data_IF_084923172589
#
_entry.id   IF_084923172589
#
_cell.length_a   1.000
_cell.length_b   1.000
_cell.length_c   1.000
_cell.angle_alpha   90.00
_cell.angle_beta   90.00
_cell.angle_gamma   90.00
#
_symmetry.space_group_name_H-M   'P 1'
#
loop_
_entity.id
_entity.type
_entity.pdbx_description
1 polymer ?
#
# COMPACT_ATOMS: atom_id res chain seq x y z
N UNK A 1 26.28 14.78 28.28
CA UNK A 1 27.62 14.82 27.59
C UNK A 1 28.07 13.56 26.43
N UNK A 2 28.57 13.44 25.82
CA UNK A 2 28.85 12.39 25.05
C UNK A 2 29.54 11.25 25.73
N UNK A 3 29.47 10.06 25.48
CA UNK A 3 29.79 8.79 25.70
C UNK A 3 30.11 7.40 24.89
N UNK A 4 31.05 7.04 25.24
CA UNK A 4 31.30 5.81 24.15
C UNK A 4 30.92 4.80 24.17
N UNK A 5 30.30 4.08 22.85
CA UNK A 5 29.63 2.80 23.10
C UNK A 5 30.07 1.96 22.24
N UNK A 6 30.78 0.96 22.51
CA UNK A 6 31.02 -0.13 21.61
C UNK A 6 30.27 -1.20 20.64
N UNK A 7 29.58 -1.28 19.87
CA UNK A 7 28.68 -2.02 18.69
C UNK A 7 29.64 -3.05 18.17
N UNK A 8 29.27 -4.36 18.80
CA UNK A 8 29.75 -5.53 18.58
C UNK A 8 29.27 -6.51 17.52
N UNK A 9 29.57 -6.50 16.58
CA UNK A 9 28.98 -7.68 15.36
C UNK A 9 29.65 -9.06 14.66
N UNK A 10 29.35 -9.91 14.26
CA UNK A 10 30.52 -11.11 13.86
C UNK A 10 31.73 -10.79 13.67
N UNK A 11 32.01 -9.93 13.04
CA UNK A 11 33.57 -9.74 12.56
C UNK A 11 34.44 -8.37 12.76
N UNK A 12 32.61 -7.00 13.76
CA UNK A 12 33.77 -5.77 13.68
C UNK A 12 33.48 -5.12 14.94
N UNK A 13 33.77 -4.49 15.09
CA UNK A 13 33.93 -3.71 16.49
C UNK A 13 33.85 -2.05 16.47
N UNK A 14 32.94 -1.36 16.74
CA UNK A 14 32.11 -0.21 16.14
C UNK A 14 32.26 0.42 16.87
N UNK A 15 33.23 1.23 17.56
CA UNK A 15 32.80 2.33 18.45
C UNK A 15 32.49 3.76 18.33
N UNK A 16 31.36 4.22 18.74
CA UNK A 16 29.96 5.00 18.58
C UNK A 16 30.09 5.66 19.81
N UNK A 17 30.38 7.41 19.46
CA UNK A 17 30.12 8.49 20.28
C UNK A 17 28.66 9.13 20.18
N UNK A 18 27.60 9.35 21.44
CA UNK A 18 26.76 9.35 20.83
C UNK A 18 26.12 10.42 22.72
N UNK A 19 25.08 11.29 22.48
CA UNK A 19 24.56 11.65 23.77
C UNK A 19 24.24 10.77 24.44
N UNK A 20 24.86 10.86 25.82
CA UNK A 20 24.32 10.29 27.22
C UNK A 20 22.81 10.33 27.29
N UNK A 21 21.64 11.39 27.10
CA UNK A 21 20.55 11.22 26.88
C UNK A 21 20.22 10.42 26.56
N UNK A 22 20.52 9.77 25.36
CA UNK A 22 19.60 8.98 24.92
C UNK A 22 19.41 7.41 25.68
N UNK A 23 18.92 6.25 25.12
CA UNK A 23 18.63 5.01 25.84
C UNK A 23 19.52 4.54 24.79
N UNK A 24 19.92 2.81 25.01
CA UNK A 24 21.05 2.22 23.89
C UNK A 24 20.13 1.91 22.98
N UNK A 25 19.02 1.61 23.24
CA UNK A 25 17.91 1.38 22.22
C UNK A 25 17.59 2.34 21.04
N UNK A 26 17.75 3.59 21.49
CA UNK A 26 17.52 4.98 20.70
C UNK A 26 18.58 5.12 19.93
N UNK A 27 20.24 4.84 19.99
CA UNK A 27 21.57 4.79 19.81
C UNK A 27 21.71 3.90 18.26
N UNK A 28 20.75 2.77 18.67
CA UNK A 28 20.30 1.96 17.21
C UNK A 28 19.42 2.26 16.41
N UNK A 29 18.59 2.66 16.72
CA UNK A 29 17.59 3.29 15.84
C UNK A 29 17.75 4.25 15.38
N UNK A 30 19.27 5.02 15.73
CA UNK A 30 19.57 6.64 15.06
C UNK A 30 20.55 5.93 13.73
N UNK A 31 20.26 4.57 13.70
CA UNK A 31 21.65 3.98 12.79
C UNK A 31 20.90 2.85 12.08
N UNK A 32 19.74 3.20 11.82
CA UNK A 32 18.58 1.98 11.57
C UNK A 32 18.95 0.66 11.73
N UNK A 33 19.62 0.24 12.94
CA UNK A 33 19.74 -1.09 13.40
C UNK A 33 18.34 -1.30 14.21
N UNK A 34 17.36 -2.59 13.87
CA UNK A 34 16.52 -3.62 14.54
C UNK A 34 17.72 -3.71 16.29
N UNK A 35 17.05 -3.27 17.06
CA UNK A 35 17.68 -3.51 18.44
C UNK A 35 17.36 -4.34 19.26
N UNK A 36 16.29 -5.31 18.50
CA UNK A 36 16.01 -6.88 19.34
C UNK A 36 17.24 -8.00 18.78
N UNK A 37 18.62 -7.13 17.76
CA UNK A 37 19.36 -7.80 17.33
C UNK A 37 20.80 -7.39 17.86
N UNK A 38 20.11 -6.85 19.46
CA UNK A 38 21.64 -6.87 20.11
C UNK A 38 21.20 -7.27 21.40
N UNK A 39 22.21 -7.28 22.44
CA UNK A 39 21.92 -7.36 24.22
C UNK A 39 23.29 -6.03 24.34
N UNK A 40 22.71 -5.09 25.50
CA UNK A 40 23.08 -4.16 25.76
C UNK A 40 24.20 -4.93 27.18
N UNK A 41 25.44 -4.79 27.14
CA UNK A 41 26.37 -5.08 28.75
C UNK A 41 26.83 -3.51 29.21
N UNK A 42 27.48 -3.79 30.49
CA UNK A 42 28.33 -2.73 31.58
C UNK A 42 29.59 -3.61 31.74
N UNK A 43 30.51 -3.32 30.95
CA UNK A 43 31.52 -3.66 31.50
C UNK A 43 32.90 -3.09 32.38
N UNK A 44 33.10 -3.79 33.87
CA UNK A 44 34.38 -3.05 34.88
C UNK A 44 35.12 -3.93 34.59
N UNK A 45 36.74 -3.41 34.47
CA UNK A 45 37.55 -5.09 34.33
C UNK A 45 37.07 -5.82 33.71
N UNK A 46 36.87 -7.01 34.69
CA UNK A 46 36.65 -8.42 34.28
C UNK A 46 35.04 -8.71 33.99
N UNK A 47 34.43 -7.81 35.31
CA UNK A 47 33.25 -8.21 35.40
C UNK A 47 32.39 -8.02 34.24
N UNK A 48 31.31 -8.30 33.87
CA UNK A 48 30.43 -8.37 32.31
C UNK A 48 28.93 -8.20 33.58
N UNK A 49 28.38 -7.07 32.90
CA UNK A 49 26.60 -7.82 33.52
C UNK A 49 25.43 -7.16 32.56
N UNK A 50 24.23 -7.72 32.19
CA UNK A 50 23.41 -7.41 30.96
C UNK A 50 22.95 -5.60 31.32
N UNK A 51 22.21 -5.04 30.69
CA UNK A 51 21.65 -4.33 30.72
C UNK A 51 20.72 -3.92 29.80
N UNK A 52 19.13 -3.56 30.11
CA UNK A 52 18.02 -3.64 28.92
C UNK A 52 18.37 -2.08 28.23
N UNK A 53 18.31 -2.67 26.71
CA UNK A 53 18.09 -1.21 25.79
C UNK A 53 17.53 -0.16 26.38
N UNK A 54 16.62 -0.28 27.06
CA UNK A 54 15.64 0.62 27.30
C UNK A 54 16.34 1.94 28.44
N UNK A 55 17.47 1.18 28.95
CA UNK A 55 18.37 2.09 29.73
C UNK A 55 18.72 3.36 28.99
N UNK A 56 18.82 4.35 30.24
CA UNK A 56 19.90 5.82 29.72
C UNK A 56 20.56 5.73 30.13
N UNK A 57 21.19 6.16 28.75
CA UNK A 57 23.08 6.27 28.87
C UNK A 57 23.89 6.24 29.85
N UNK A 58 23.25 7.72 30.57
CA UNK A 58 23.76 8.78 31.48
C UNK A 58 23.34 7.83 32.97
N UNK A 59 22.55 7.24 33.34
CA UNK A 59 22.50 6.00 34.81
C UNK A 59 23.57 5.30 35.08
N UNK A 60 24.48 5.01 33.46
CA UNK A 60 25.47 4.10 34.14
C UNK A 60 26.13 4.58 34.15
N UNK A 61 27.08 3.89 35.25
CA UNK A 61 28.78 4.33 35.79
C UNK A 61 29.35 4.92 34.75
N UNK A 62 30.19 6.40 34.76
CA UNK A 62 31.04 6.70 33.39
C UNK A 62 32.28 5.50 33.42
N UNK A 63 32.68 4.75 34.60
CA UNK A 63 34.00 4.10 34.59
C UNK A 63 33.16 2.51 33.31
N UNK A 64 32.00 2.16 33.50
CA UNK A 64 31.64 1.48 32.90
C UNK A 64 31.35 1.43 31.27
N UNK A 65 32.15 0.40 30.60
CA UNK A 65 32.56 0.33 29.28
C UNK A 65 30.89 0.09 28.55
N UNK A 66 30.35 0.60 27.63
CA UNK A 66 29.05 -0.03 27.64
C UNK A 66 29.37 -0.64 26.23
N UNK A 67 28.75 -1.80 26.16
CA UNK A 67 28.77 -2.60 25.11
C UNK A 67 27.05 -3.02 24.58
N UNK A 68 27.44 -3.49 22.80
CA UNK A 68 25.60 -3.35 22.09
C UNK A 68 26.45 -4.52 21.71
N UNK A 69 26.20 -5.68 21.93
CA UNK A 69 26.53 -7.01 21.26
C UNK A 69 25.46 -7.64 20.09
N UNK A 70 25.58 -7.79 19.17
CA UNK A 70 24.80 -8.90 18.47
C UNK A 70 24.78 -9.82 18.42
N UNK A 71 23.10 -10.21 19.11
CA UNK A 71 22.72 -11.92 20.21
C UNK A 71 22.79 -12.88 18.77
N UNK A 72 23.03 -12.78 17.05
CA UNK A 72 23.54 -13.77 16.06
C UNK A 72 25.27 -12.97 15.31
N UNK A 73 25.58 -14.34 14.57
CA UNK A 73 26.36 -13.84 13.80
C UNK A 73 26.11 -13.40 12.51
N UNK A 74 25.63 -12.35 12.72
CA UNK A 74 25.12 -11.04 11.56
C UNK A 74 26.47 -10.02 11.63
N UNK A 75 26.48 -9.62 10.04
CA UNK A 75 27.48 -8.36 10.04
C UNK A 75 26.70 -7.77 9.33
N UNK A 76 27.28 -6.37 10.20
CA UNK A 76 26.32 -5.29 10.03
C UNK A 76 26.99 -4.88 8.31
N UNK A 77 27.73 -5.03 8.07
CA UNK A 77 28.54 -4.99 6.38
C UNK A 77 27.68 -4.79 5.35
N UNK A 78 27.18 -6.60 5.90
CA UNK A 78 26.30 -7.00 4.80
C UNK A 78 24.61 -6.83 4.78
N UNK A 79 24.57 -6.14 5.57
CA UNK A 79 23.15 -6.16 5.27
C UNK A 79 22.92 -3.97 5.78
N UNK A 80 23.84 -3.98 5.91
CA UNK A 80 23.51 -2.00 5.77
C UNK A 80 24.78 -1.48 4.73
N UNK A 81 24.30 -0.59 3.99
CA UNK A 81 25.35 -0.40 2.99
C UNK A 81 26.33 0.03 3.39
N UNK A 82 27.18 0.20 3.00
CA UNK A 82 29.00 0.48 3.33
C UNK A 82 29.21 1.94 2.15
N UNK A 83 28.78 1.70 1.05
CA UNK A 83 28.76 2.94 0.25
C UNK A 83 27.13 2.80 -0.09
N UNK A 84 26.93 4.71 -0.49
CA UNK A 84 26.04 4.71 -1.19
C UNK A 84 26.26 6.06 -2.04
N UNK A 85 25.20 5.75 -3.50
CA UNK A 85 26.12 6.28 -4.65
C UNK A 85 24.67 7.34 -4.77
N UNK A 86 24.55 8.06 -5.66
CA UNK A 86 23.70 9.07 -5.85
C UNK A 86 23.70 9.62 -7.39
N UNK A 87 22.45 9.43 -8.14
CA UNK A 87 22.21 9.39 -9.40
C UNK A 87 21.13 10.81 -9.46
N UNK A 88 21.55 12.18 -9.31
CA UNK A 88 21.70 12.97 -8.97
C UNK A 88 20.78 14.14 -10.50
N UNK A 89 19.41 14.45 -9.92
CA UNK A 89 18.97 15.53 -10.75
C UNK A 89 18.45 16.69 -10.58
N UNK A 90 18.46 17.78 -11.71
CA UNK A 90 17.96 19.10 -11.06
C UNK A 90 16.37 18.96 -10.54
N UNK A 91 16.42 19.70 -9.48
CA UNK A 91 14.80 19.59 -8.52
C UNK A 91 14.30 18.75 -8.56
N UNK A 92 14.68 17.56 -7.74
CA UNK A 92 14.26 16.56 -6.89
C UNK A 92 13.00 16.52 -6.37
N UNK A 93 12.11 15.93 -6.43
CA UNK A 93 10.95 15.69 -5.88
C UNK A 93 10.50 14.27 -4.82
N UNK A 94 11.49 13.38 -5.56
CA UNK A 94 11.34 11.79 -4.63
C UNK A 94 12.58 11.36 -4.95
N UNK A 95 13.04 9.99 -4.41
CA UNK A 95 13.83 9.37 -4.46
C UNK A 95 13.40 7.80 -4.79
N UNK A 96 14.28 6.84 -5.36
CA UNK A 96 14.07 5.42 -5.36
C UNK A 96 15.19 4.94 -4.76
N UNK A 97 15.70 4.44 -3.55
CA UNK A 97 16.85 3.73 -3.17
C UNK A 97 16.82 2.50 -3.86
N UNK A 98 17.92 1.53 -4.54
CA UNK A 98 18.35 0.67 -5.02
C UNK A 98 19.17 -0.20 -4.14
N UNK A 99 19.16 -1.09 -3.56
CA UNK A 99 20.09 -1.38 -2.75
C UNK A 99 20.57 -2.80 -3.94
N UNK A 100 22.36 -2.84 -4.01
CA UNK A 100 23.08 -3.86 -4.59
C UNK A 100 23.77 -4.67 -3.23
N UNK A 101 23.66 -6.08 -3.83
CA UNK A 101 24.57 -6.96 -2.85
C UNK A 101 25.90 -7.57 -3.76
N UNK A 102 26.88 -7.52 -3.63
CA UNK A 102 28.39 -8.16 -4.07
C UNK A 102 29.25 -8.26 -3.08
N UNK A 103 30.53 -9.12 -3.42
CA UNK A 103 31.36 -9.86 -2.98
C UNK A 103 32.36 -8.55 -1.76
N UNK A 104 32.14 -7.63 -1.87
CA UNK A 104 32.88 -6.38 -0.52
C UNK A 104 31.61 -5.99 -0.12
N UNK A 105 30.44 -6.87 -0.02
CA UNK A 105 29.30 -5.98 0.99
C UNK A 105 28.24 -5.76 0.07
N UNK A 106 27.26 -4.60 0.73
CA UNK A 106 26.36 -4.11 0.88
C UNK A 106 26.58 -2.74 -0.11
N UNK A 107 25.94 -2.29 -0.96
CA UNK A 107 25.79 -0.99 -1.41
C UNK A 107 24.25 -0.43 -1.67
N UNK A 108 24.12 1.05 -1.77
CA UNK A 108 23.11 1.79 -1.88
C UNK A 108 22.90 2.71 -2.99
N UNK A 109 22.66 2.68 -4.21
CA UNK A 109 22.24 3.83 -4.95
C UNK A 109 20.81 4.53 -4.73
N UNK A 110 20.88 5.48 -4.99
CA UNK A 110 19.83 6.67 -5.00
C UNK A 110 19.21 7.48 -5.71
N UNK A 111 18.34 6.99 -6.85
CA UNK A 111 18.03 7.63 -7.71
C UNK A 111 16.78 8.91 -7.34
N UNK A 112 17.70 9.83 -8.21
CA UNK A 112 16.52 10.91 -8.00
C UNK A 112 15.84 11.61 -8.90
N UNK A 113 14.57 11.66 -8.77
CA UNK A 113 13.28 12.00 -10.02
C UNK A 113 12.80 12.81 -9.88
N UNK A 114 12.61 14.11 -10.73
CA UNK A 114 12.10 15.30 -11.22
C UNK A 114 10.27 15.03 -11.44
N UNK A 115 9.64 15.91 -11.86
CA UNK A 115 8.93 15.75 -11.78
C UNK A 115 8.24 15.38 -12.87
N UNK A 116 8.57 15.67 -14.06
CA UNK A 116 8.75 14.96 -15.42
C UNK A 116 8.78 13.24 -15.65
N UNK A 117 10.13 13.37 -14.99
CA UNK A 117 11.03 11.74 -15.26
C UNK A 117 10.03 10.93 -14.14
N UNK A 118 9.48 11.62 -12.92
CA UNK A 118 8.28 10.78 -11.82
C UNK A 118 7.41 10.56 -12.87
N UNK A 119 6.74 11.12 -13.49
CA UNK A 119 5.29 10.99 -14.53
C UNK A 119 5.31 9.57 -15.38
N UNK A 120 6.94 10.34 -16.21
CA UNK A 120 7.21 9.09 -17.56
C UNK A 120 7.31 7.84 -16.66
N UNK A 121 8.16 7.62 -15.58
CA UNK A 121 8.04 5.98 -14.92
C UNK A 121 6.81 5.91 -14.68
N UNK A 122 5.97 6.15 -14.11
CA UNK A 122 4.78 5.35 -13.66
C UNK A 122 3.75 5.70 -15.06
N UNK A 123 3.62 6.41 -15.75
CA UNK A 123 3.28 6.60 -17.12
C UNK A 123 3.30 4.77 -17.81
N UNK A 124 4.48 4.87 -17.92
CA UNK A 124 5.49 3.97 -18.81
C UNK A 124 4.88 2.42 -17.93
N UNK A 125 4.63 2.67 -16.96
CA UNK A 125 4.33 1.49 -15.87
C UNK A 125 3.02 0.75 -15.95
N UNK A 126 2.28 1.72 -16.09
CA UNK A 126 0.67 1.74 -16.25
C UNK A 126 0.51 0.81 -17.89
N UNK A 127 1.27 1.82 -18.61
CA UNK A 127 1.07 1.45 -20.27
C UNK A 127 1.18 0.03 -20.30
N UNK A 128 2.41 -0.46 -20.06
CA UNK A 128 2.77 -1.47 -20.05
C UNK A 128 2.48 -3.16 -19.19
N UNK A 129 1.91 -2.91 -18.03
CA UNK A 129 1.08 -3.50 -17.50
C UNK A 129 -0.40 -3.75 -18.57
N UNK A 130 -0.66 -2.57 -18.94
CA UNK A 130 -2.49 -2.58 -19.39
C UNK A 130 -2.29 -3.75 -20.84
N UNK A 131 -1.23 -3.03 -21.40
CA UNK A 131 -1.01 -3.90 -22.56
C UNK A 131 -0.48 -5.41 -22.51
N UNK A 132 0.04 -5.98 -21.30
CA UNK A 132 0.40 -7.39 -20.56
C UNK A 132 -1.39 -7.42 -20.28
N UNK A 133 -2.08 -6.84 -19.55
CA UNK A 133 -3.36 -8.12 -18.99
C UNK A 133 -4.71 -7.74 -19.44
N UNK A 134 -4.53 -6.59 -19.88
CA UNK A 134 -6.21 -6.10 -20.50
C UNK A 134 -6.05 -6.66 -22.02
N UNK A 135 -6.89 -7.63 -22.49
CA UNK A 135 -7.66 -8.30 -23.46
C UNK A 135 -8.50 -7.67 -24.52
N UNK A 136 -9.28 -6.80 -23.63
CA UNK A 136 -10.97 -5.77 -24.19
C UNK A 136 -10.78 -4.70 -24.47
N UNK A 137 -11.54 -4.12 -25.77
CA UNK A 137 -11.16 -2.85 -26.23
C UNK A 137 -11.85 -1.96 -24.77
N UNK A 138 -12.99 -2.13 -24.57
CA UNK A 138 -13.58 -1.44 -23.66
C UNK A 138 -13.02 -1.70 -22.04
N UNK A 139 -12.67 -1.01 -21.45
CA UNK A 139 -12.42 -0.98 -19.76
C UNK A 139 -13.16 -0.11 -18.90
N UNK A 140 -13.70 -0.33 -18.09
CA UNK A 140 -14.22 0.15 -16.36
C UNK A 140 -13.20 1.04 -15.81
N UNK A 141 -12.99 2.19 -15.61
CA UNK A 141 -12.45 2.88 -14.51
C UNK A 141 -12.54 3.49 -13.45
N UNK A 142 -12.53 3.10 -12.37
CA UNK A 142 -12.87 4.01 -10.94
C UNK A 142 -11.72 4.82 -10.45
N UNK A 143 -12.13 6.18 -10.46
CA UNK A 143 -11.19 7.29 -9.96
C UNK A 143 -11.90 7.68 -8.60
N UNK A 144 -11.25 8.44 -7.88
CA UNK A 144 -11.38 9.35 -6.88
C UNK A 144 -10.89 10.29 -6.54
N UNK A 145 -10.05 11.08 -8.43
CA UNK A 145 -10.13 12.27 -8.26
C UNK A 145 -8.28 12.65 -7.40
N UNK A 146 -7.99 11.74 -6.89
CA UNK A 146 -6.41 11.87 -6.09
C UNK A 146 -5.23 11.64 -6.92
N UNK A 147 -4.31 11.45 -6.22
CA UNK A 147 -2.42 11.38 -6.76
C UNK A 147 -2.87 10.42 -7.54
N UNK A 148 -3.23 9.11 -7.19
CA UNK A 148 -3.25 8.02 -8.26
C UNK A 148 -4.59 7.69 -9.16
N UNK A 149 -5.24 8.72 -9.04
CA UNK A 149 -5.85 8.87 -10.13
C UNK A 149 -5.96 9.28 -11.05
N UNK A 150 -5.15 10.51 -10.63
CA UNK A 150 -4.58 11.60 -11.93
C UNK A 150 -3.13 10.81 -12.75
N UNK A 151 -2.44 10.00 -11.95
CA UNK A 151 -0.83 9.10 -12.41
C UNK A 151 -1.75 8.30 -13.26
N UNK A 152 -2.95 7.13 -13.06
CA UNK A 152 -3.60 6.03 -13.85
C UNK A 152 -4.11 6.88 -15.01
N UNK A 153 -5.11 7.74 -14.74
CA UNK A 153 -5.78 8.85 -16.11
C UNK A 153 -5.15 9.00 -17.05
N UNK A 154 -3.63 9.62 -16.90
CA UNK A 154 -2.81 9.98 -17.71
C UNK A 154 -1.81 8.95 -18.76
N UNK A 155 -1.46 7.70 -17.71
CA UNK A 155 -1.15 6.14 -18.53
C UNK A 155 -2.33 6.03 -19.58
N UNK A 156 -3.20 5.75 -18.65
CA UNK A 156 -4.48 5.30 -19.59
C UNK A 156 -5.13 5.86 -21.00
N UNK A 157 -4.88 7.62 -20.75
CA UNK A 157 -5.32 8.25 -22.09
C UNK A 157 -3.63 7.70 -22.79
N UNK A 158 -2.42 8.07 -22.33
CA UNK A 158 -1.70 7.38 -23.57
C UNK A 158 -1.36 5.89 -24.58
N UNK A 159 -2.37 5.30 -24.19
CA UNK A 159 -2.77 3.59 -24.56
C UNK A 159 -4.03 3.73 -25.66
N UNK A 160 -5.13 5.30 -25.85
CA UNK A 160 -5.73 5.68 -26.63
C UNK A 160 -5.67 5.96 -27.72
N UNK A 161 -4.73 7.17 -27.59
CA UNK A 161 -4.06 8.09 -28.71
C UNK A 161 -2.97 6.64 -29.55
N UNK A 162 -2.05 5.47 -29.05
CA UNK A 162 -1.86 4.53 -29.72
C UNK A 162 -2.77 3.80 -30.02
N UNK A 163 -3.97 3.53 -29.30
CA UNK A 163 -5.03 2.46 -30.23
C UNK A 163 -6.47 3.46 -29.93
N UNK A 164 -6.99 3.76 -31.53
CA UNK A 164 -8.32 4.77 -31.30
C UNK A 164 -9.35 3.02 -30.91
N UNK A 165 -9.17 1.86 -30.91
CA UNK A 165 -10.38 1.23 -30.49
C UNK A 165 -10.45 0.58 -28.83
N UNK A 166 -8.99 1.26 -28.55
CA UNK A 166 -9.00 1.31 -26.85
C UNK A 166 -9.95 2.16 -26.47
N UNK A 167 -10.88 1.99 -25.47
CA UNK A 167 -12.05 2.85 -24.65
C UNK A 167 -11.35 3.02 -23.39
N UNK A 168 -11.57 4.12 -22.21
CA UNK A 168 -11.39 3.77 -21.02
C UNK A 168 -13.18 4.47 -20.70
N UNK A 169 -13.67 4.02 -19.87
CA UNK A 169 -14.59 4.63 -19.22
C UNK A 169 -15.03 5.02 -17.96
N UNK A 170 -14.37 6.10 -17.61
CA UNK A 170 -13.99 6.50 -16.11
C UNK A 170 -15.46 6.46 -15.21
N UNK A 171 -15.25 6.26 -13.93
CA UNK A 171 -16.79 6.51 -13.48
C UNK A 171 -15.77 7.21 -11.75
N UNK A 172 -16.83 7.84 -10.95
CA UNK A 172 -16.68 7.75 -9.68
C UNK A 172 -18.28 8.11 -8.97
N UNK A 173 -17.88 7.60 -7.70
CA UNK A 173 -19.16 7.66 -6.91
C UNK A 173 -19.37 8.53 -5.85
N UNK A 174 -20.40 9.37 -5.77
CA UNK A 174 -20.56 10.31 -3.86
C UNK A 174 -21.69 9.23 -3.56
N UNK A 175 -21.15 9.49 -2.51
CA UNK A 175 -21.69 8.82 -1.37
C UNK A 175 -21.67 9.34 0.21
N UNK A 176 -21.90 10.39 0.64
CA UNK A 176 -21.70 10.90 1.98
C UNK A 176 -22.24 10.21 3.27
N UNK A 177 -21.11 10.05 4.11
CA UNK A 177 -20.25 10.65 4.66
C UNK A 177 -18.64 9.82 3.84
N UNK A 178 -18.53 9.16 3.14
CA UNK A 178 -17.57 8.04 3.13
C UNK A 178 -16.46 8.96 1.65
N UNK A 179 -17.49 9.16 0.60
CA UNK A 179 -16.71 9.97 -0.39
C UNK A 179 -17.96 11.21 -0.74
N UNK A 180 -17.25 12.31 -0.29
CA UNK A 180 -17.68 13.56 -0.37
C UNK A 180 -18.12 14.21 -2.19
N UNK A 181 -18.78 15.24 -2.34
CA UNK A 181 -18.92 15.75 -3.45
C UNK A 181 -18.11 16.42 -4.23
N UNK A 182 -16.99 17.18 -3.49
CA UNK A 182 -15.45 17.06 -3.95
C UNK A 182 -14.52 16.82 -4.66
N UNK A 183 -14.50 15.15 -4.24
CA UNK A 183 -13.90 14.37 -4.74
C UNK A 183 -14.24 13.64 -5.96
N UNK A 184 -15.54 13.76 -6.30
CA UNK A 184 -16.03 13.88 -7.82
C UNK A 184 -15.54 15.24 -8.71
N UNK A 185 -15.51 16.11 -8.05
CA UNK A 185 -15.58 17.67 -8.48
C UNK A 185 -14.14 17.42 -9.47
N UNK A 186 -13.16 17.27 -8.53
CA UNK A 186 -12.04 16.72 -8.82
C UNK A 186 -11.84 15.69 -10.12
N UNK A 187 -12.15 14.38 -10.12
CA UNK A 187 -12.30 13.36 -10.55
C UNK A 187 -12.72 13.72 -12.06
N UNK A 188 -13.93 14.94 -12.16
CA UNK A 188 -14.54 15.25 -13.41
C UNK A 188 -13.78 16.22 -14.16
N UNK A 189 -12.90 17.25 -13.11
CA UNK A 189 -12.02 18.53 -13.71
C UNK A 189 -10.47 17.44 -14.90
N UNK A 190 -10.25 16.10 -13.65
CA UNK A 190 -9.09 15.72 -14.51
C UNK A 190 -9.31 15.07 -15.76
N UNK A 191 -10.87 14.80 -16.22
CA UNK A 191 -11.22 13.67 -16.91
C UNK A 191 -11.50 14.30 -18.10
N UNK A 192 -12.08 15.79 -17.85
CA UNK A 192 -12.21 16.74 -18.69
C UNK A 192 -11.15 17.30 -19.19
N UNK A 193 -10.02 17.95 -18.60
CA UNK A 193 -8.70 18.05 -18.51
C UNK A 193 -7.90 17.15 -19.66
N UNK A 194 -8.23 15.99 -19.42
CA UNK A 194 -7.38 15.20 -20.45
C UNK A 194 -8.52 14.11 -21.16
N UNK A 195 -10.10 14.91 -21.95
CA UNK A 195 -10.36 14.32 -22.89
C UNK A 195 -11.02 13.06 -22.71
N UNK A 196 -11.05 12.67 -21.18
CA UNK A 196 -11.77 11.45 -21.05
C UNK A 196 -12.83 11.09 -20.48
N UNK A 197 -14.04 10.29 -21.18
CA UNK A 197 -15.46 9.92 -20.93
C UNK A 197 -15.56 9.54 -19.43
N UNK A 198 -16.08 10.12 -18.55
CA UNK A 198 -16.24 10.17 -17.38
C UNK A 198 -17.91 10.22 -16.93
N UNK A 199 -18.45 9.12 -15.63
CA UNK A 199 -19.26 9.32 -15.68
C UNK A 199 -19.42 9.54 -13.48
N UNK A 200 -19.85 10.48 -13.27
CA UNK A 200 -20.48 10.85 -11.95
C UNK A 200 -21.70 9.91 -11.75
N UNK A 201 -21.69 8.87 -10.20
CA UNK A 201 -22.99 8.04 -10.05
C UNK A 201 -23.05 8.69 -8.91
N UNK A 202 -24.03 9.66 -8.28
CA UNK A 202 -24.93 9.47 -7.06
C UNK A 202 -25.73 8.63 -6.73
N UNK A 203 -26.07 8.56 -5.04
CA UNK A 203 -27.42 7.49 -4.65
C UNK A 203 -27.98 6.91 -5.61
N UNK A 204 -29.03 7.84 -6.29
CA UNK A 204 -30.07 7.89 -6.80
C UNK A 204 -29.89 6.96 -7.76
N UNK A 205 -28.39 7.07 -8.76
CA UNK A 205 -28.24 6.46 -9.53
C UNK A 205 -27.14 5.22 -9.49
N UNK A 206 -26.75 4.88 -8.47
CA UNK A 206 -26.30 3.95 -8.34
C UNK A 206 -27.39 2.69 -7.42
N UNK A 207 -28.43 3.53 -6.78
CA UNK A 207 -29.43 2.37 -6.58
C UNK A 207 -30.35 2.06 -7.44
N UNK A 208 -30.07 2.69 -8.79
CA UNK A 208 -31.02 2.36 -9.93
C UNK A 208 -30.21 1.30 -10.90
N UNK A 209 -28.31 1.64 -10.74
CA UNK A 209 -27.56 0.93 -11.59
C UNK A 209 -27.51 -0.50 -11.02
N UNK A 210 -28.22 -0.68 -9.33
CA UNK A 210 -27.36 -2.03 -8.77
C UNK A 210 -28.91 -2.80 -8.39
N UNK A 211 -29.99 -1.83 -8.98
CA UNK A 211 -31.43 -2.55 -8.80
C UNK A 211 -31.75 -2.71 -7.29
N UNK A 212 -31.55 -1.72 -6.44
CA UNK A 212 -31.78 -1.71 -4.88
C UNK A 212 -32.96 -1.78 -5.41
N UNK A 213 -34.03 -3.03 -3.83
CA UNK A 213 -34.93 -2.83 -3.03
C UNK A 213 -35.39 -1.24 -2.28
N UNK A 214 -34.20 -0.80 -1.95
CA UNK A 214 -34.23 0.63 -0.49
C UNK A 214 -32.90 1.08 -0.93
N UNK A 215 -33.24 2.42 -0.19
CA UNK A 215 -31.71 3.85 -0.31
C UNK A 215 -30.66 3.34 -0.15
N UNK A 216 -29.62 3.80 -0.44
CA UNK A 216 -28.38 3.48 -0.51
C UNK A 216 -27.83 4.03 1.27
N UNK A 217 -28.67 5.45 1.28
CA UNK A 217 -28.53 5.89 2.33
C UNK A 217 -28.76 5.03 3.42
N UNK A 218 -30.14 4.12 3.91
CA UNK A 218 -30.78 3.10 4.52
C UNK A 218 -29.96 1.98 4.96
N UNK A 219 -29.04 1.52 3.82
CA UNK A 219 -28.19 0.41 3.75
C UNK A 219 -26.70 0.42 4.37
N UNK A 220 -26.48 1.53 4.51
CA UNK A 220 -25.36 2.64 5.11
C UNK A 220 -25.52 2.29 6.30
N UNK A 221 -26.64 2.98 6.76
CA UNK A 221 -27.09 3.40 8.37
C UNK A 221 -27.13 1.63 9.01
N UNK A 222 -27.75 0.95 8.32
CA UNK A 222 -28.24 -0.48 9.25
C UNK A 222 -26.78 -1.10 8.69
N UNK A 223 -26.02 -1.17 7.99
CA UNK A 223 -24.55 -1.82 7.96
C UNK A 223 -23.90 -1.66 8.87
N UNK A 224 -23.84 -0.01 9.12
CA UNK A 224 -23.16 0.81 10.08
C UNK A 224 -23.12 0.04 11.46
N UNK A 225 -25.02 0.26 11.64
CA UNK A 225 -25.59 -0.08 12.96
C UNK A 225 -25.01 -1.41 13.37
N UNK A 226 -25.69 -2.24 12.19
CA UNK A 226 -25.35 -3.98 12.64
C UNK A 226 -23.71 -4.30 12.63
N UNK A 227 -22.87 -3.85 11.76
CA UNK A 227 -21.02 -4.36 11.46
C UNK A 227 -20.25 -3.41 12.03
N UNK A 228 -20.69 -2.10 12.76
CA UNK A 228 -20.23 -1.04 13.69
C UNK A 228 -19.41 -0.21 12.31
N UNK A 229 -19.34 0.93 13.03
CA UNK A 229 -18.88 2.23 12.19
C UNK A 229 -17.98 2.05 11.24
N UNK A 230 -16.71 1.11 12.07
CA UNK A 230 -15.79 0.91 11.70
C UNK A 230 -15.57 0.39 10.12
N UNK A 231 -16.22 -0.18 9.96
CA UNK A 231 -16.83 -0.88 8.49
C UNK A 231 -17.24 0.30 6.87
N UNK A 232 -16.85 1.32 7.57
CA UNK A 232 -17.23 2.11 6.49
C UNK A 232 -16.32 1.94 5.06
N UNK A 233 -14.69 2.01 5.42
CA UNK A 233 -13.69 1.03 4.81
C UNK A 233 -14.28 0.08 3.93
N UNK A 234 -14.86 -1.30 4.38
CA UNK A 234 -15.20 -2.06 3.82
C UNK A 234 -16.44 -2.33 2.89
N UNK A 235 -17.72 -1.30 3.23
CA UNK A 235 -18.64 -0.59 2.79
C UNK A 235 -18.32 0.05 1.44
N UNK A 236 -17.13 0.71 1.77
CA UNK A 236 -16.27 1.80 0.47
C UNK A 236 -16.25 0.75 -0.53
N UNK A 237 -14.97 -0.13 -0.02
CA UNK A 237 -14.34 -0.58 -1.18
C UNK A 237 -15.60 -1.89 -1.99
N UNK A 238 -16.50 -2.31 -1.09
CA UNK A 238 -17.17 -3.55 -1.59
C UNK A 238 -18.61 -2.57 -2.37
N UNK A 239 -18.95 -1.36 -2.24
CA UNK A 239 -19.82 -0.78 -2.70
C UNK A 239 -18.82 -0.36 -4.85
N UNK A 240 -17.56 0.46 -4.57
CA UNK A 240 -17.26 1.12 -5.67
C UNK A 240 -16.87 -0.69 -6.51
N UNK A 241 -16.91 -1.86 -5.75
CA UNK A 241 -16.14 -3.35 -6.66
C UNK A 241 -17.81 -3.70 -7.43
N UNK A 242 -19.00 -3.73 -6.32
CA UNK A 242 -19.91 -4.07 -7.12
C UNK A 242 -20.77 -2.84 -8.42
N UNK A 243 -20.35 -1.82 -8.24
CA UNK A 243 -20.69 -0.86 -9.56
C UNK A 243 -20.08 -0.77 -10.23
N UNK A 244 -18.52 -0.89 -10.39
CA UNK A 244 -17.65 -1.43 -11.44
C UNK A 244 -18.24 -2.80 -12.16
N UNK A 245 -18.74 -3.85 -11.60
CA UNK A 245 -18.69 -5.14 -12.20
C UNK A 245 -19.73 -4.95 -12.74
N UNK A 246 -21.45 -4.37 -12.12
CA UNK A 246 -22.59 -3.96 -13.26
C UNK A 246 -22.31 -2.81 -14.39
N UNK A 247 -21.15 -2.06 -14.09
CA UNK A 247 -20.48 -1.09 -15.33
C UNK A 247 -20.12 -1.87 -16.20
N UNK A 248 -19.51 -2.91 -15.94
CA UNK A 248 -18.86 -4.08 -16.97
C UNK A 248 -19.92 -4.68 -18.08
N UNK A 249 -21.02 -5.51 -16.92
CA UNK A 249 -21.86 -5.63 -17.68
C UNK A 249 -22.50 -4.78 -18.85
N UNK A 250 -23.05 -3.77 -18.17
CA UNK A 250 -23.90 -2.64 -18.94
C UNK A 250 -22.84 -2.07 -20.32
N UNK A 251 -21.60 -2.11 -19.86
CA UNK A 251 -20.88 -1.90 -21.24
C UNK A 251 -19.94 -3.07 -21.95
N UNK A 252 -20.23 -4.66 -21.93
CA UNK A 252 -20.31 -5.21 -22.15
C UNK A 252 -18.66 -5.68 -22.23
N UNK A 253 -18.21 -5.44 -20.91
CA UNK A 253 -16.62 -5.47 -21.24
C UNK A 253 -16.77 -6.61 -19.66
N UNK A 254 -15.42 -7.49 -19.32
CA UNK A 254 -15.20 -8.13 -17.71
C UNK A 254 -14.07 -7.71 -17.49
N UNK A 255 -13.45 -6.50 -17.79
CA UNK A 255 -12.40 -5.44 -17.47
C UNK A 255 -12.79 -4.41 -16.70
N UNK A 256 -12.13 -4.14 -15.41
CA UNK A 256 -12.24 -2.88 -14.49
C UNK A 256 -10.90 -2.81 -13.90
N UNK A 257 -10.19 -1.52 -13.73
CA UNK A 257 -9.11 -0.97 -13.46
C UNK A 257 -9.98 -0.15 -12.10
N UNK A 258 -8.75 -0.57 -11.07
CA UNK A 258 -8.91 0.58 -9.94
C UNK A 258 -7.37 0.50 -9.41
N UNK A 259 -6.94 1.70 -8.81
CA UNK A 259 -5.74 2.49 -8.78
C UNK A 259 -5.34 2.17 -7.29
N UNK A 260 -5.40 0.71 -7.17
CA UNK A 260 -4.54 -0.04 -5.82
C UNK A 260 -2.40 -0.12 -6.07
N UNK A 261 -2.65 0.71 -5.45
CA UNK A 261 -0.75 1.33 -5.28
C UNK A 261 0.11 -0.07 -4.69
N UNK A 262 1.46 -0.56 -4.37
CA UNK A 262 2.19 -1.15 -3.48
C UNK A 262 1.57 -1.64 -2.35
N UNK A 263 1.26 -0.27 -1.32
CA UNK A 263 1.49 -0.42 -0.02
C UNK A 263 -0.05 -0.86 0.20
N UNK A 264 -1.29 -0.74 -0.50
CA UNK A 264 -2.41 -1.44 -0.45
C UNK A 264 -2.57 -3.16 -0.81
N UNK A 265 -1.40 -3.09 -1.63
CA UNK A 265 -1.85 -4.76 -1.93
C UNK A 265 -0.82 -5.31 -1.02
N UNK A 266 0.63 -5.00 -0.76
CA UNK A 266 1.70 -5.11 0.33
C UNK A 266 0.74 -5.78 1.77
N UNK A 267 -0.16 -4.63 1.99
CA UNK A 267 -0.83 -4.32 3.45
C UNK A 267 -2.12 -5.51 3.67
N UNK A 268 -2.86 -5.40 2.07
CA UNK A 268 -4.05 -6.78 2.05
C UNK A 268 -3.25 -8.51 2.06
N UNK A 269 -1.97 -8.28 1.78
CA UNK A 269 -0.93 -9.22 1.38
C UNK A 269 -0.70 -9.99 2.87
N UNK A 270 -0.50 -8.84 3.80
CA UNK A 270 0.08 -9.05 4.96
C UNK A 270 -0.90 -9.60 5.67
N UNK A 271 -1.76 -8.71 5.88
CA UNK A 271 -3.36 -9.47 6.34
C UNK A 271 -3.49 -11.19 6.04
N UNK A 272 -3.42 -11.27 4.74
CA UNK A 272 -3.82 -12.76 4.66
C UNK A 272 -2.50 -13.60 5.57
N UNK A 273 -1.49 -13.30 4.91
CA UNK A 273 -0.49 -14.13 5.38
C UNK A 273 -0.34 -14.19 7.06
N UNK A 274 -0.70 -13.33 7.87
CA UNK A 274 -0.68 -13.05 9.31
C UNK A 274 -1.86 -13.36 10.15
N UNK A 275 -2.84 -13.96 8.88
CA UNK A 275 -3.79 -14.46 9.66
C UNK A 275 -4.01 -16.54 9.05
N UNK A 276 -2.37 -16.57 8.96
CA UNK A 276 -2.75 -17.83 7.97
C UNK A 276 -3.22 -18.08 6.80
N UNK A 277 -4.12 -16.90 6.29
CA UNK A 277 -4.56 -17.16 4.75
C UNK A 277 -3.88 -16.98 3.67
N UNK A 278 -4.32 -17.81 2.43
CA UNK A 278 -3.67 -17.57 0.63
C UNK A 278 -4.40 -15.89 0.66
N UNK A 279 -3.47 -15.71 -0.12
CA UNK A 279 -3.21 -14.22 -0.69
C UNK A 279 -4.38 -14.33 -1.54
N UNK A 280 -5.14 -12.87 -1.67
CA UNK A 280 -6.11 -13.20 -2.91
C UNK A 280 -5.29 -12.66 -4.14
N UNK A 281 -5.33 -12.91 -5.09
CA UNK A 281 -4.80 -12.82 -6.51
C UNK A 281 -4.69 -11.15 -6.57
N UNK A 282 -3.27 -10.89 -6.99
CA UNK A 282 -2.45 -9.51 -7.75
C UNK A 282 -1.95 -9.58 -8.60
N UNK A 283 -1.04 -8.96 -9.37
CA UNK A 283 -1.78 -7.75 -9.62
C UNK A 283 -3.42 -7.82 -10.55
N UNK A 284 -3.78 -9.07 -10.82
CA UNK A 284 -4.87 -9.32 -11.52
C UNK A 284 -5.88 -10.04 -10.79
N UNK A 285 -7.07 -9.62 -10.57
CA UNK A 285 -8.21 -10.42 -9.47
C UNK A 285 -9.29 -10.81 -10.40
N UNK A 286 -9.85 -11.77 -10.28
CA UNK A 286 -11.11 -12.54 -10.81
C UNK A 286 -12.16 -12.30 -9.67
N UNK A 287 -13.13 -12.38 -10.26
CA UNK A 287 -14.72 -12.11 -9.79
C UNK A 287 -15.61 -13.22 -10.57
N UNK A 288 -15.79 -14.00 -10.83
CA UNK A 288 -16.54 -15.05 -11.91
C UNK A 288 -15.31 -14.77 -12.88
N UNK A 289 -16.31 -14.03 -14.35
CA UNK A 289 -15.68 -14.32 -15.81
C UNK A 289 -15.33 -12.58 -15.52
N UNK A 290 -15.34 -11.55 -14.45
CA UNK A 290 -14.61 -9.96 -14.69
C UNK A 290 -13.29 -10.16 -14.17
N UNK A 291 -12.55 -9.45 -14.50
CA UNK A 291 -11.24 -9.09 -13.76
C UNK A 291 -11.29 -7.98 -13.27
N UNK A 292 -10.76 -7.80 -12.21
CA UNK A 292 -9.58 -6.67 -11.53
C UNK A 292 -8.25 -6.29 -12.15
N UNK A 293 -7.71 -5.19 -12.54
CA UNK A 293 -6.83 -4.43 -13.03
C UNK A 293 -6.53 -3.51 -11.57
N UNK A 294 -4.95 -4.13 -11.65
CA UNK A 294 -4.63 -3.34 -10.85
C UNK A 294 -3.00 -2.45 -11.23
N UNK A 295 -3.35 -1.46 -12.16
CA UNK A 295 -1.81 -1.02 -13.08
C UNK A 295 -0.24 -0.58 -11.96
N UNK A 296 -0.70 -0.20 -10.85
CA UNK A 296 -0.33 0.98 -9.79
C UNK A 296 0.52 -0.21 -8.65
N UNK A 297 0.17 -1.37 -8.32
CA UNK A 297 0.91 -2.52 -7.97
C UNK A 297 2.21 -2.16 -7.83
N UNK A 298 3.17 -2.29 -8.74
CA UNK A 298 4.58 -2.40 -8.34
C UNK A 298 5.30 -0.68 -7.76
N UNK A 299 4.31 0.24 -7.58
CA UNK A 299 4.39 1.30 -7.93
C UNK A 299 4.02 1.91 -6.05
N UNK A 300 5.23 2.40 -5.49
CA UNK A 300 5.07 3.34 -3.97
C UNK A 300 4.68 4.35 -4.09
N UNK A 301 3.13 4.51 -3.01
CA UNK A 301 2.65 5.69 -2.88
C UNK A 301 3.36 6.66 -2.51
N UNK A 302 4.35 7.01 -2.82
CA UNK A 302 5.21 8.41 -2.14
C UNK A 302 5.37 8.88 -3.78
N UNK A 303 5.41 8.12 -4.30
CA UNK A 303 6.18 8.36 -5.92
C UNK A 303 4.58 9.10 -6.52
N UNK A 304 3.64 8.08 -6.40
CA UNK A 304 2.70 8.84 -7.18
C UNK A 304 2.24 10.20 -6.70
N UNK A 305 2.15 10.26 -5.27
CA UNK A 305 1.80 11.60 -4.59
C UNK A 305 2.98 12.55 -5.17
N UNK A 306 4.30 12.61 -5.17
CA UNK A 306 4.91 12.69 -5.87
C UNK A 306 4.82 13.72 -7.45
N UNK A 307 3.76 12.96 -8.10
CA UNK A 307 3.38 13.15 -9.13
C UNK A 307 2.42 14.30 -9.12
N UNK A 308 2.30 14.61 -8.05
CA UNK A 308 0.91 15.13 -8.01
C UNK A 308 0.37 15.82 -6.63
N UNK A 309 1.16 16.63 -6.52
CA UNK A 309 1.52 16.85 -4.85
C UNK A 309 -0.03 17.75 -4.47
N UNK A 310 -0.18 18.45 -5.38
CA UNK A 310 -1.32 19.56 -4.68
C UNK A 310 -2.64 18.52 -4.85
N UNK A 311 -3.19 17.36 -6.05
CA UNK A 311 -4.04 16.53 -5.47
C UNK A 311 -4.12 15.53 -4.28
N UNK A 312 -2.79 15.20 -3.91
CA UNK A 312 -2.29 14.04 -2.99
C UNK A 312 -2.58 14.75 -1.75
N UNK A 313 -2.41 16.18 -1.20
CA UNK A 313 -2.52 16.71 -0.67
C UNK A 313 -3.63 17.43 -0.15
N UNK A 314 -4.92 17.64 -0.70
CA UNK A 314 -5.78 18.26 -0.86
C UNK A 314 -7.08 17.12 -0.19
N UNK A 315 -6.20 15.70 -0.99
CA UNK A 315 -7.11 14.37 -0.67
C UNK A 315 -7.04 13.64 0.99
N UNK A 316 -5.48 14.30 1.49
CA UNK A 316 -5.48 14.33 2.92
C UNK A 316 -6.05 15.40 3.87
N UNK A 317 -6.10 15.92 3.74
CA UNK A 317 -6.55 17.44 4.34
C UNK A 317 -8.32 17.02 4.27
N UNK A 318 -9.05 16.46 3.38
CA UNK A 318 -10.10 16.11 3.11
C UNK A 318 -10.80 14.87 3.94
N UNK A 319 -9.79 13.99 4.33
CA UNK A 319 -9.76 13.07 5.27
C UNK A 319 -9.71 12.74 6.61
N UNK A 320 -9.20 13.91 6.90
CA UNK A 320 -9.05 14.28 8.06
C UNK A 320 -9.85 13.67 9.69
N UNK A 321 -11.22 13.22 9.02
CA UNK A 321 -12.21 12.96 10.06
C UNK A 321 -12.22 10.95 9.44
N UNK A 322 -11.54 10.66 8.55
CA UNK A 322 -11.77 9.56 8.39
C UNK A 322 -10.68 8.53 8.85
N UNK A 323 -10.45 8.12 10.48
CA UNK A 323 -10.08 7.39 11.29
C UNK A 323 -10.29 5.81 10.53
N UNK A 324 -9.31 5.41 10.37
CA UNK A 324 -9.26 3.47 10.28
C UNK A 324 -8.93 2.79 11.34
N UNK A 325 -9.08 2.09 10.90
CA UNK A 325 -9.41 0.97 12.43
C UNK A 325 -7.70 0.75 13.07
N UNK A 326 -7.87 0.15 14.31
CA UNK A 326 -6.19 0.44 14.60
C UNK A 326 -5.62 -1.22 14.08
N UNK A 327 -6.06 -2.06 13.47
CA UNK A 327 -6.07 -3.08 12.56
C UNK A 327 -5.14 -2.83 11.21
N UNK A 328 -6.27 -1.88 10.36
CA UNK A 328 -5.83 -1.42 9.35
C UNK A 328 -4.39 -0.23 9.44
N UNK A 329 -4.32 -0.20 10.63
CA UNK A 329 -3.21 1.29 11.31
C UNK A 329 -2.19 0.63 11.06
N UNK A 330 -2.37 -0.58 11.84
CA UNK A 330 -1.09 -1.44 12.34
C UNK A 330 -0.31 -2.09 10.58
N UNK A 331 -1.22 -2.59 9.90
CA UNK A 331 -1.19 -3.56 8.71
C UNK A 331 -0.38 -2.37 8.02
N UNK A 332 -1.02 -1.22 7.70
CA UNK A 332 0.00 -0.19 6.79
C UNK A 332 1.19 0.35 7.16
N UNK A 333 1.24 0.56 8.86
CA UNK A 333 2.11 0.56 9.34
C UNK A 333 3.20 -0.51 9.49
N UNK A 334 3.29 -1.52 8.88
CA UNK A 334 3.90 -2.75 9.13
C UNK A 334 4.93 -2.68 7.63
N UNK A 335 3.42 -2.11 6.30
CA UNK A 335 3.89 -2.29 5.08
C UNK A 335 5.03 -1.20 4.87
N UNK A 336 4.63 0.18 5.27
CA UNK A 336 5.66 1.14 5.00
C UNK A 336 7.02 0.67 6.25
N UNK A 337 6.88 0.39 7.22
CA UNK A 337 8.04 -0.07 7.53
C UNK A 337 8.98 -1.47 7.16
N UNK A 338 8.40 -2.31 6.40
CA UNK A 338 9.04 -3.13 5.50
C UNK A 338 10.15 -2.49 4.44
N UNK A 339 9.73 -1.52 4.05
CA UNK A 339 9.93 -0.42 2.62
C UNK A 339 11.14 0.81 3.34
N UNK A 340 11.02 1.21 4.46
CA UNK A 340 11.92 1.81 5.13
C UNK A 340 13.17 1.30 5.80
N UNK A 341 13.22 -0.26 6.27
CA UNK A 341 14.13 -0.81 6.63
C UNK A 341 14.81 -2.02 5.52
N UNK A 342 14.43 -2.08 4.22
CA UNK A 342 14.76 -2.55 3.12
C UNK A 342 13.69 -2.01 1.78
N UNK A 343 14.73 -0.79 0.95
CA UNK A 343 13.74 -0.74 0.44
C UNK A 343 13.73 -1.53 -0.87
N UNK A 344 12.64 -1.35 -1.69
CA UNK A 344 11.73 -2.73 -2.24
C UNK A 344 11.78 -4.28 -1.61
N UNK A 345 11.94 -4.55 -0.45
CA UNK A 345 12.04 -5.89 0.12
C UNK A 345 10.65 -5.91 -0.26
N UNK A 346 9.24 -5.13 0.37
CA UNK A 346 7.58 -5.14 -0.35
C UNK A 346 7.53 -5.79 -1.64
N UNK A 347 8.27 -4.97 -2.26
CA UNK A 347 8.19 -5.61 -3.87
C UNK A 347 8.89 -7.00 -4.18
N UNK A 348 9.66 -7.39 -3.21
CA UNK A 348 10.65 -8.56 -3.81
C UNK A 348 9.83 -9.26 -2.83
N UNK A 349 8.93 -8.93 -1.74
CA UNK A 349 8.25 -10.69 -1.05
C UNK A 349 6.48 -10.70 -1.89
N UNK A 350 5.83 -9.19 -2.80
CA UNK A 350 4.95 -9.31 -3.45
C UNK A 350 5.44 -10.02 -4.57
N UNK A 351 6.42 -10.12 -5.48
CA UNK A 351 6.69 -11.28 -6.51
C UNK A 351 6.72 -12.02 -6.04
N UNK A 352 7.72 -12.95 -5.17
CA UNK A 352 7.92 -13.89 -4.16
C UNK A 352 6.62 -14.15 -4.31
N UNK A 353 5.65 -14.02 -3.99
CA UNK A 353 4.03 -14.61 -3.50
C UNK A 353 3.53 -14.43 -5.00
N UNK A 354 3.66 -14.21 -5.53
CA UNK A 354 3.18 -14.18 -6.93
C UNK A 354 3.45 -15.35 -7.70
N UNK A 355 4.73 -15.98 -7.57
CA UNK A 355 5.78 -16.61 -8.50
C UNK A 355 4.87 -18.04 -7.08
N UNK A 356 4.85 -18.18 -6.05
CA UNK A 356 4.66 -19.11 -5.26
C UNK A 356 2.89 -19.54 -5.65
N UNK A 357 2.15 -18.45 -5.48
CA UNK A 357 0.87 -18.59 -5.58
C UNK A 357 0.16 -18.44 -6.92
N UNK A 358 0.82 -18.33 -8.15
CA UNK A 358 0.39 -18.44 -9.55
C UNK A 358 -0.50 -19.34 -9.79
N UNK A 359 -0.56 -20.45 -8.97
CA UNK A 359 -1.87 -21.06 -9.57
C UNK A 359 -2.51 -21.43 -8.28
N UNK A 360 -2.67 -21.21 -7.29
CA UNK A 360 -2.80 -21.15 -5.84
C UNK A 360 -3.09 -20.27 -5.28
N UNK A 361 -3.48 -18.57 -6.31
CA UNK A 361 -4.42 -18.05 -4.91
C UNK A 361 -5.62 -18.64 -4.05
N UNK A 362 -6.06 -17.81 -3.07
CA UNK A 362 -7.27 -18.08 -2.69
C UNK A 362 -8.54 -17.76 -3.54
N UNK A 363 -9.36 -18.77 -3.70
CA UNK A 363 -10.40 -19.09 -4.39
C UNK A 363 -11.97 -17.97 -4.05
N UNK A 364 -12.25 -17.12 -4.71
CA UNK A 364 -13.20 -16.15 -4.86
C UNK A 364 -14.53 -16.74 -5.46
N UNK A 365 -15.37 -16.81 -4.35
CA UNK A 365 -16.62 -17.81 -4.59
C UNK A 365 -17.66 -16.82 -4.98
N UNK A 366 -18.20 -16.90 -5.71
CA UNK A 366 -19.66 -16.67 -6.54
C UNK A 366 -20.97 -16.98 -5.77
N UNK A 367 -21.79 -16.46 -4.93
CA UNK A 367 -22.64 -16.74 -4.18
C UNK A 367 -23.59 -16.54 -5.07
N UNK A 368 -24.88 -17.36 -5.31
CA UNK A 368 -25.77 -17.00 -6.16
C UNK A 368 -26.95 -16.29 -5.86
N UNK A 369 -27.06 -15.68 -6.81
CA UNK A 369 -28.12 -14.34 -6.68
C UNK A 369 -27.72 -12.68 -5.85
N UNK A 370 -26.48 -12.88 -5.66
CA UNK A 370 -25.68 -11.98 -4.86
C UNK A 370 -24.24 -11.63 -5.63
N UNK A 371 -24.15 -9.92 -5.83
CA UNK A 371 -22.50 -9.72 -6.61
C UNK A 371 -21.46 -9.72 -5.05
N UNK A 372 -21.78 -11.23 -4.59
CA UNK A 372 -20.65 -11.23 -3.86
C UNK A 372 -20.09 -12.44 -3.79
N UNK A 373 -18.32 -12.13 -3.36
CA UNK A 373 -17.33 -12.90 -3.76
C UNK A 373 -16.95 -13.10 -2.38
N UNK A 374 -17.24 -14.61 -1.13
CA UNK A 374 -16.28 -14.95 -0.53
C UNK A 374 -15.02 -15.62 -0.88
N UNK A 375 -14.11 -15.81 0.12
CA UNK A 375 -12.83 -16.32 0.10
C UNK A 375 -13.33 -17.77 0.51
N UNK A 376 -12.06 -18.76 0.39
CA UNK A 376 -12.55 -20.27 1.06
C UNK A 376 -11.97 -20.14 3.14
N UNK A 377 -11.97 -18.82 3.13
CA UNK A 377 -11.68 -18.04 4.37
C UNK A 377 -13.10 -17.56 5.31
N UNK A 378 -14.08 -17.56 4.58
CA UNK A 378 -15.36 -16.82 5.07
C UNK A 378 -15.59 -17.83 6.09
N UNK A 379 -16.11 -17.09 7.20
CA UNK A 379 -17.05 -17.71 8.20
C UNK A 379 -18.39 -17.80 8.08
N UNK A 380 -18.82 -19.22 8.03
CA UNK A 380 -20.11 -19.49 7.65
C UNK A 380 -21.01 -19.04 8.45
N UNK A 381 -21.16 -18.71 9.49
CA UNK A 381 -22.31 -18.17 10.48
C UNK A 381 -22.10 -16.08 10.16
N UNK A 382 -21.04 -15.51 10.22
CA UNK A 382 -20.79 -14.67 9.49
C UNK A 382 -21.15 -14.34 7.87
N UNK A 383 -20.70 -15.62 7.17
CA UNK A 383 -21.43 -15.20 5.81
C UNK A 383 -22.97 -15.22 5.34
N UNK A 384 -23.53 -16.07 5.99
CA UNK A 384 -25.10 -16.18 5.97
C UNK A 384 -25.90 -15.28 6.89
N UNK A 385 -25.45 -14.40 7.94
CA UNK A 385 -25.45 -13.21 8.36
C UNK A 385 -25.70 -11.54 7.32
N UNK A 386 -24.09 -11.49 6.54
CA UNK A 386 -23.86 -10.91 5.60
C UNK A 386 -25.03 -11.23 4.06
N UNK A 387 -25.19 -12.78 3.78
CA UNK A 387 -26.17 -12.79 2.79
C UNK A 387 -27.71 -12.69 3.11
N UNK A 388 -27.86 -12.71 4.23
CA UNK A 388 -29.58 -12.12 4.99
C UNK A 388 -29.55 -10.77 5.45
N UNK A 389 -28.82 -10.25 5.19
CA UNK A 389 -28.49 -8.41 5.24
C UNK A 389 -28.56 -8.38 3.74
N UNK A 390 -28.14 -8.43 2.79
CA UNK A 390 -28.13 -8.36 1.67
C UNK A 390 -29.09 -8.08 0.73
N UNK A 391 -29.93 -9.62 0.93
CA UNK A 391 -31.15 -9.90 0.58
C UNK A 391 -32.32 -8.60 0.60
N UNK A 392 -32.26 -7.82 1.68
CA UNK A 392 -33.11 -7.04 2.16
C UNK A 392 -33.33 -6.10 0.66
N UNK A 393 -31.55 -5.79 0.33
CA UNK A 393 -31.30 -4.38 -0.23
C UNK A 393 -31.25 -4.67 -1.60
N UNK A 394 -30.83 -6.22 -2.22
CA UNK A 394 -30.66 -6.65 -3.68
C UNK A 394 -31.65 -7.51 -3.76
#
# INVERSE_FOLDING_TARGET
MLRDITIKTASEEIAVKTDDSLTLEEVLRTKRIPSNLFQGYAKMGEEVRPIPLNTLIFVIPFEEKIMLHCIRNIDLKDVLPQKTFYNKVENPVITIPEFNFGDDGCSQTIHELNPDSAKELVKGKVVDFVKKNSSFNTVIVGISGGGDSNTLAQGLKALTLENSNKRFIFFTIIFEPIWPTFAADRASELCLTHGLTHHVYRNEEIEKLLEMKESLSNFYKEYSEKFGNNTSHFFGTYLISIVARKLCQEYHTNEYILGFNREDLLSDLLFSLMNGQKPLAFPVRKFGSIKLLMPLWDISKVILDACYPKYSFSNYQERKEDQSTYQRNIIYYLAHSIEDIYPNLGLSLMKGIEKIFSNQWSELRQEDNLDIFPSEYADSMKLEEVKSFLKKYF
#
